data_IF_258346933266
#
_entry.id   IF_258346933266
#
_cell.length_a   1.000
_cell.length_b   1.000
_cell.length_c   1.000
_cell.angle_alpha   90.00
_cell.angle_beta   90.00
_cell.angle_gamma   90.00
#
_symmetry.space_group_name_H-M   'P 1'
#
loop_
_entity.id
_entity.type
_entity.pdbx_description
1 polymer ?
#
# COMPACT_ATOMS: atom_id res chain seq x y z
N UNK A 1 -32.70 -38.00 -4.09
CA UNK A 1 -33.21 -36.80 -4.00
C UNK A 1 -33.11 -35.98 -3.40
N UNK A 2 -32.75 -36.33 -1.99
CA UNK A 2 -32.49 -34.97 -0.75
C UNK A 2 -31.36 -34.81 -0.69
N UNK A 3 -30.06 -35.20 -1.06
CA UNK A 3 -29.01 -34.88 -0.86
C UNK A 3 -28.65 -33.44 -1.51
N UNK A 4 -29.16 -33.58 -2.89
CA UNK A 4 -28.76 -32.16 -3.72
C UNK A 4 -29.50 -30.69 -3.03
N UNK A 5 -30.31 -30.74 -2.81
CA UNK A 5 -31.68 -29.83 -1.97
C UNK A 5 -30.43 -29.28 -0.81
N UNK A 6 -29.91 -30.27 0.07
CA UNK A 6 -29.10 -29.81 1.19
C UNK A 6 -27.92 -29.21 1.01
N UNK A 7 -27.27 -29.32 0.11
CA UNK A 7 -25.92 -28.80 -0.61
C UNK A 7 -26.55 -27.66 -1.17
N UNK A 8 -27.00 -27.50 -1.88
CA UNK A 8 -27.70 -26.47 -2.48
C UNK A 8 -28.12 -25.30 -1.44
N UNK A 9 -28.84 -25.27 -0.37
CA UNK A 9 -29.36 -24.57 1.02
C UNK A 9 -28.23 -24.45 1.49
N UNK A 10 -27.12 -25.28 1.55
CA UNK A 10 -25.66 -24.54 2.34
C UNK A 10 -25.09 -24.10 1.77
N UNK A 11 -24.86 -24.30 0.41
CA UNK A 11 -24.31 -23.47 -0.75
C UNK A 11 -24.51 -22.05 -0.77
N UNK A 12 -25.87 -21.44 -1.02
CA UNK A 12 -26.86 -20.85 -0.85
C UNK A 12 -26.61 -19.69 0.13
N UNK A 13 -26.55 -20.35 1.72
CA UNK A 13 -26.14 -19.89 3.30
C UNK A 13 -24.89 -19.38 2.99
N UNK A 14 -23.57 -20.07 2.67
CA UNK A 14 -22.20 -19.79 2.38
C UNK A 14 -22.57 -18.39 1.30
N UNK A 15 -23.13 -18.59 0.45
CA UNK A 15 -22.35 -17.34 -0.69
C UNK A 15 -23.12 -16.28 -0.11
N UNK A 16 -24.38 -15.96 0.56
CA UNK A 16 -24.86 -14.99 1.57
C UNK A 16 -24.28 -14.72 2.63
N UNK A 17 -23.72 -15.35 3.26
CA UNK A 17 -22.36 -14.96 4.44
C UNK A 17 -22.01 -14.40 4.26
N UNK A 18 -21.26 -15.18 2.75
CA UNK A 18 -19.47 -14.42 1.99
C UNK A 18 -20.06 -12.73 1.90
N UNK A 19 -21.26 -12.59 1.10
CA UNK A 19 -21.90 -11.76 0.38
C UNK A 19 -21.93 -10.53 1.37
N UNK A 20 -22.46 -10.91 2.75
CA UNK A 20 -22.61 -10.17 3.58
C UNK A 20 -21.11 -9.54 4.24
N UNK A 21 -20.20 -10.81 4.60
CA UNK A 21 -19.46 -10.12 5.11
C UNK A 21 -18.27 -9.32 4.46
N UNK A 22 -18.34 -9.28 3.33
CA UNK A 22 -17.71 -8.96 2.45
C UNK A 22 -17.97 -6.75 2.19
N UNK A 23 -19.81 -6.83 1.99
CA UNK A 23 -20.11 -5.62 2.03
C UNK A 23 -19.58 -5.35 3.95
N UNK A 24 -20.12 -6.04 4.56
CA UNK A 24 -19.55 -5.41 5.86
C UNK A 24 -17.91 -4.78 6.13
N UNK A 25 -17.27 -5.58 5.86
CA UNK A 25 -16.00 -5.39 5.55
C UNK A 25 -15.57 -3.90 4.55
N UNK A 26 -16.35 -3.67 3.75
CA UNK A 26 -16.31 -2.69 2.63
C UNK A 26 -16.40 -1.29 3.27
N UNK A 27 -17.83 -1.59 4.02
CA UNK A 27 -18.40 -0.55 4.93
C UNK A 27 -17.29 -0.05 5.77
N UNK A 28 -16.52 -1.18 6.62
CA UNK A 28 -15.32 -0.70 7.74
C UNK A 28 -14.58 0.36 7.04
N UNK A 29 -14.18 -0.20 6.17
CA UNK A 29 -12.89 0.19 5.65
C UNK A 29 -13.14 1.76 5.07
N UNK A 30 -14.70 1.97 4.30
CA UNK A 30 -15.28 3.38 3.92
C UNK A 30 -15.47 4.06 5.22
N UNK A 31 -16.07 3.49 6.34
CA UNK A 31 -16.05 4.28 7.74
C UNK A 31 -14.97 4.86 8.08
N UNK A 32 -13.57 4.05 8.05
CA UNK A 32 -12.19 4.62 8.68
C UNK A 32 -11.76 5.73 8.22
N UNK A 33 -11.75 5.57 6.46
CA UNK A 33 -11.52 6.56 5.80
C UNK A 33 -11.90 7.77 5.98
N UNK A 34 -13.78 7.73 5.93
CA UNK A 34 -14.22 9.08 6.34
C UNK A 34 -14.05 9.48 7.31
N UNK A 35 -13.68 8.45 8.87
CA UNK A 35 -13.31 9.21 9.73
C UNK A 35 -11.86 9.99 9.87
N UNK A 36 -11.03 9.96 9.13
CA UNK A 36 -10.15 9.96 8.77
C UNK A 36 -10.16 11.56 8.31
N UNK A 37 -10.85 11.65 7.03
CA UNK A 37 -11.08 12.35 6.02
C UNK A 37 -11.87 13.67 7.30
N UNK A 38 -12.92 13.13 7.72
CA UNK A 38 -13.50 14.06 9.08
C UNK A 38 -12.79 15.36 9.75
N UNK A 39 -11.82 14.55 10.59
CA UNK A 39 -10.57 14.34 11.47
C UNK A 39 -9.60 15.77 11.08
N UNK A 40 -9.37 15.20 9.46
CA UNK A 40 -8.14 16.35 9.29
C UNK A 40 -8.75 17.78 8.49
N UNK A 41 -10.20 17.56 8.33
CA UNK A 41 -11.15 19.07 7.75
C UNK A 41 -11.60 19.74 9.37
N UNK A 42 -11.47 19.02 10.40
CA UNK A 42 -11.61 19.67 11.82
C UNK A 42 -11.03 20.48 12.43
N UNK A 43 -11.50 21.48 13.26
CA UNK A 43 -10.34 22.33 14.06
C UNK A 43 -9.77 21.83 15.16
N UNK A 44 -9.73 20.62 15.24
CA UNK A 44 -8.79 19.72 16.18
C UNK A 44 -8.43 18.33 15.78
N UNK A 45 -7.88 18.41 14.22
CA UNK A 45 -6.53 17.96 14.08
C UNK A 45 -5.51 17.99 14.65
N UNK A 46 -5.08 17.23 15.88
CA UNK A 46 -3.62 16.98 16.17
C UNK A 46 -3.02 16.14 15.59
N UNK A 47 -1.56 16.03 15.75
CA UNK A 47 -0.95 15.21 15.13
C UNK A 47 -0.95 13.68 15.78
N UNK A 48 -1.46 13.76 17.10
CA UNK A 48 -2.07 12.44 17.82
C UNK A 48 -2.60 11.63 17.29
N UNK A 49 -4.01 12.21 17.15
CA UNK A 49 -4.98 11.85 16.71
C UNK A 49 -5.35 11.40 15.32
N UNK A 50 -4.69 12.26 14.26
CA UNK A 50 -4.20 11.98 12.82
C UNK A 50 -3.31 10.82 12.54
N UNK A 51 -2.26 10.43 13.00
CA UNK A 51 -1.56 9.29 13.70
C UNK A 51 -1.97 7.52 13.69
N UNK A 52 -2.92 8.03 14.92
CA UNK A 52 -3.74 6.89 15.48
C UNK A 52 -4.68 6.52 14.11
N UNK A 53 -5.50 7.31 13.99
CA UNK A 53 -6.26 7.26 12.67
C UNK A 53 -6.11 6.81 11.75
N UNK A 54 -5.22 6.80 10.89
CA UNK A 54 -4.27 6.35 9.93
C UNK A 54 -3.75 4.71 10.13
N UNK A 55 -2.93 4.89 11.49
CA UNK A 55 -3.00 3.41 11.83
C UNK A 55 -3.95 2.68 11.69
N UNK A 56 -5.12 3.07 12.26
CA UNK A 56 -6.70 2.54 12.36
C UNK A 56 -6.92 2.13 10.95
N UNK A 57 -6.96 2.76 9.78
CA UNK A 57 -7.16 2.82 8.32
C UNK A 57 -6.33 1.92 7.62
N UNK A 58 -5.47 2.15 8.23
CA UNK A 58 -4.32 0.95 7.08
C UNK A 58 -4.55 -0.28 7.50
N UNK A 59 -4.57 -0.48 8.70
CA UNK A 59 -4.80 -1.76 9.77
C UNK A 59 -6.17 -2.26 8.98
N UNK A 60 -7.53 -1.81 8.62
CA UNK A 60 -8.58 -2.29 8.56
C UNK A 60 -8.41 -2.51 6.49
N UNK A 61 -7.66 -1.56 6.08
CA UNK A 61 -7.37 -1.35 4.19
C UNK A 61 -7.02 -2.95 4.10
N UNK A 62 -5.36 -2.99 4.55
CA UNK A 62 -4.61 -4.08 4.23
C UNK A 62 -5.37 -5.68 4.78
N UNK A 63 -6.33 -5.78 5.80
CA UNK A 63 -6.71 -6.43 6.57
C UNK A 63 -8.28 -7.04 5.86
N UNK A 64 -9.25 -6.05 4.61
CA UNK A 64 -10.46 -5.99 3.85
C UNK A 64 -10.89 -7.32 3.16
N UNK A 65 -11.38 -7.96 3.03
CA UNK A 65 -11.67 -9.04 2.41
C UNK A 65 -12.43 -8.31 0.97
N UNK A 66 -13.09 -7.17 1.14
CA UNK A 66 -13.52 -6.75 0.19
C UNK A 66 -12.36 -6.30 -1.10
N UNK A 67 -10.96 -5.39 -0.57
CA UNK A 67 -10.20 -5.26 -1.13
C UNK A 67 -10.09 -3.53 -1.37
N UNK A 68 -9.43 -3.10 -1.70
CA UNK A 68 -9.60 -1.84 -2.12
C UNK A 68 -10.36 -0.66 -3.11
N UNK A 69 -11.96 -0.19 -2.65
CA UNK A 69 -12.61 0.13 -3.46
C UNK A 69 -12.08 1.49 -4.58
N UNK A 70 -12.52 1.68 -5.95
CA UNK A 70 -12.05 3.01 -6.73
C UNK A 70 -12.91 4.22 -5.45
N UNK A 71 -14.01 3.93 -4.52
CA UNK A 71 -14.39 4.66 -4.38
C UNK A 71 -13.40 5.29 -2.96
N UNK A 72 -12.81 4.38 -1.89
CA UNK A 72 -12.13 4.58 -1.36
C UNK A 72 -10.65 5.23 -1.98
N UNK A 73 -10.00 4.95 -3.00
CA UNK A 73 -8.86 5.31 -3.93
C UNK A 73 -9.03 7.05 -4.05
N UNK A 74 -10.52 7.06 -4.59
CA UNK A 74 -11.20 8.85 -4.81
C UNK A 74 -10.94 9.68 -3.88
N UNK A 75 -11.52 9.47 -2.57
CA UNK A 75 -11.11 9.49 -1.03
C UNK A 75 -9.55 9.79 -0.95
N UNK A 76 -9.23 8.82 -0.79
CA UNK A 76 -7.74 8.76 -0.47
C UNK A 76 -6.90 9.32 -0.78
N UNK A 77 -7.04 9.77 -2.52
CA UNK A 77 -6.19 10.12 -3.16
C UNK A 77 -6.39 11.78 -2.50
N UNK A 78 -7.61 12.12 -2.02
CA UNK A 78 -8.05 14.15 -2.10
C UNK A 78 -6.92 13.83 -0.76
N UNK A 79 -7.17 13.39 0.16
CA UNK A 79 -6.75 12.87 1.87
C UNK A 79 -5.16 12.96 2.07
N UNK A 80 -4.26 12.33 0.85
CA UNK A 80 -3.01 11.80 0.28
C UNK A 80 -2.43 12.99 -0.51
N UNK A 81 -3.06 14.48 -0.49
CA UNK A 81 -2.44 15.48 -0.95
C UNK A 81 -1.44 15.93 -0.16
N UNK A 82 -1.61 16.38 1.22
CA UNK A 82 -0.58 16.26 2.45
C UNK A 82 0.43 15.66 2.93
N UNK A 83 2.26 16.50 1.94
CA UNK A 83 3.35 15.13 2.74
C UNK A 83 3.23 14.91 3.41
N UNK A 84 2.98 15.24 4.87
CA UNK A 84 3.38 14.85 6.56
C UNK A 84 2.12 13.68 6.26
N UNK A 85 0.60 13.80 5.75
CA UNK A 85 -0.20 12.36 5.86
C UNK A 85 0.16 11.28 4.96
N UNK A 86 1.15 11.71 4.06
CA UNK A 86 1.33 10.93 3.36
C UNK A 86 2.67 10.07 3.95
N UNK A 87 3.68 10.86 4.81
CA UNK A 87 4.63 10.07 5.53
C UNK A 87 3.58 8.99 6.66
N UNK A 88 3.04 9.56 7.39
CA UNK A 88 2.25 8.65 8.29
C UNK A 88 1.61 7.43 7.91
N UNK A 89 0.92 7.41 6.72
CA UNK A 89 0.71 6.31 6.01
C UNK A 89 1.60 5.00 5.80
N UNK A 90 2.76 6.29 4.81
CA UNK A 90 3.81 4.75 4.76
C UNK A 90 4.41 4.15 5.96
N UNK A 91 4.40 5.07 6.86
CA UNK A 91 4.79 4.20 8.48
C UNK A 91 4.60 3.41 8.82
N UNK A 92 2.85 3.52 8.73
CA UNK A 92 2.03 2.99 9.09
C UNK A 92 1.72 1.33 8.41
N UNK A 93 2.22 1.50 6.97
CA UNK A 93 1.79 0.81 6.04
C UNK A 93 3.06 -0.40 6.08
N UNK A 94 4.32 0.54 6.08
CA UNK A 94 5.38 -0.28 6.53
C UNK A 94 5.32 -0.98 7.97
N UNK A 95 5.15 -0.90 8.91
CA UNK A 95 5.03 -1.65 10.07
C UNK A 95 3.76 -2.69 10.01
N UNK A 96 2.92 -2.40 9.22
CA UNK A 96 2.02 -3.67 8.76
C UNK A 96 2.69 -4.99 7.85
N UNK A 97 3.67 -4.16 7.01
CA UNK A 97 4.37 -5.07 6.13
C UNK A 97 5.62 -5.92 6.36
N UNK A 98 6.26 -5.47 7.59
CA UNK A 98 6.94 -5.96 8.12
C UNK A 98 6.72 -6.88 9.38
N UNK A 99 4.92 -7.34 9.80
CA UNK A 99 4.81 -8.23 10.28
C UNK A 99 4.61 -9.76 9.54
N UNK A 100 5.30 -10.87 9.83
CA UNK A 100 5.48 -11.98 9.65
C UNK A 100 4.01 -12.62 9.33
N UNK A 101 4.04 -13.44 8.01
CA UNK A 101 2.66 -13.96 7.64
C UNK A 101 1.47 -13.05 7.18
N UNK A 102 1.58 -13.17 5.46
CA UNK A 102 0.66 -12.40 4.87
C UNK A 102 0.04 -12.82 3.86
N UNK A 103 -1.47 -13.21 3.98
CA UNK A 103 -2.12 -13.82 2.77
C UNK A 103 -2.24 -13.01 1.34
N UNK A 104 -2.29 -13.63 0.63
CA UNK A 104 -2.59 -13.22 -0.94
C UNK A 104 -3.56 -12.20 -0.67
N UNK A 105 -4.54 -11.84 -0.17
CA UNK A 105 -5.26 -10.34 0.11
C UNK A 105 -4.83 -9.45 0.77
N UNK A 106 -3.97 -9.75 1.45
CA UNK A 106 -3.16 -8.32 2.27
C UNK A 106 -2.27 -7.94 1.37
N UNK A 107 -1.56 -8.69 1.23
CA UNK A 107 -0.69 -8.27 -0.23
C UNK A 107 -1.13 -7.67 -1.24
N UNK A 108 -2.28 -7.86 -1.78
CA UNK A 108 -2.95 -7.36 -2.97
C UNK A 108 -3.47 -6.06 -2.51
N UNK A 109 -3.84 -5.78 -1.20
CA UNK A 109 -4.51 -4.99 -0.58
C UNK A 109 -3.40 -3.76 -0.55
N UNK A 110 -2.24 -4.24 0.09
CA UNK A 110 -1.16 -3.45 0.32
C UNK A 110 0.10 -2.74 -0.71
N UNK A 111 -0.11 -3.68 -1.59
CA UNK A 111 0.28 -3.09 -2.68
C UNK A 111 -0.66 -1.86 -3.80
N UNK A 112 -1.87 -2.34 -3.33
CA UNK A 112 -2.85 -1.19 -4.31
C UNK A 112 -3.16 -0.13 -3.51
N UNK A 113 -2.48 0.16 -2.02
CA UNK A 113 -2.36 1.23 -1.62
C UNK A 113 -1.03 1.87 -1.52
N UNK A 114 -0.03 1.03 -1.75
CA UNK A 114 1.29 1.40 -1.66
C UNK A 114 1.34 2.30 -3.60
N UNK A 115 1.04 1.52 -5.03
CA UNK A 115 0.74 2.31 -5.55
C UNK A 115 -0.35 3.88 -5.72
N UNK A 116 -1.45 3.89 -4.59
CA UNK A 116 -2.28 4.53 -4.54
C UNK A 116 -1.60 5.98 -3.50
N UNK A 117 -0.84 5.94 -2.80
CA UNK A 117 0.46 6.89 -2.61
C UNK A 117 1.07 7.08 -3.93
N UNK A 118 1.57 8.85 -4.16
CA UNK A 118 2.13 9.18 -5.08
C UNK A 118 3.81 9.40 -4.34
N UNK A 119 4.71 9.15 -5.06
CA UNK A 119 6.19 9.35 -4.59
C UNK A 119 6.49 10.54 -4.28
N UNK A 120 7.00 10.84 -3.06
CA UNK A 120 7.29 12.34 -2.36
C UNK A 120 8.11 13.31 -3.78
N UNK A 121 7.39 14.55 -3.44
CA UNK A 121 7.98 15.48 -4.52
C UNK A 121 8.49 16.39 -3.73
N UNK A 122 9.50 17.19 -4.20
CA UNK A 122 10.12 18.17 -3.52
C UNK A 122 8.79 19.43 -3.73
N UNK A 123 8.41 19.64 -5.10
CA UNK A 123 8.18 21.21 -5.70
C UNK A 123 6.22 21.24 -5.07
N UNK A 124 5.87 19.73 -4.65
CA UNK A 124 4.08 20.17 -4.32
C UNK A 124 4.47 19.60 -3.08
N UNK A 125 5.19 20.29 -2.03
CA UNK A 125 4.80 19.96 -0.48
C UNK A 125 4.16 21.17 0.32
N UNK A 126 2.26 20.56 -0.13
CA UNK A 126 1.55 20.67 1.05
C UNK A 126 1.76 20.26 2.26
N UNK A 127 1.98 20.45 3.33
CA UNK A 127 1.59 20.25 4.80
C UNK A 127 0.37 20.42 5.70
N UNK A 128 -0.30 19.53 5.78
CA UNK A 128 -1.26 19.92 6.78
C UNK A 128 -0.64 20.37 8.43
N UNK A 129 0.50 20.23 8.94
CA UNK A 129 0.87 20.48 10.27
C UNK A 129 1.73 21.48 9.83
N UNK A 130 1.95 22.51 11.17
CA UNK A 130 3.02 23.51 10.72
C UNK A 130 4.29 23.16 10.88
N UNK A 131 5.40 23.19 10.44
CA UNK A 131 6.79 22.87 10.05
C UNK A 131 7.37 22.24 12.23
N UNK A 132 7.30 22.97 12.78
CA UNK A 132 7.63 22.91 13.96
C UNK A 132 6.56 21.71 14.64
N UNK A 133 5.81 21.59 14.31
CA UNK A 133 4.49 20.43 14.71
C UNK A 133 5.55 19.22 13.47
N UNK A 134 5.10 18.90 12.60
CA UNK A 134 5.68 18.29 12.05
C UNK A 134 7.16 17.95 12.20
N UNK A 135 8.38 18.63 12.72
CA UNK A 135 9.32 18.35 13.02
C UNK A 135 9.70 17.69 14.39
N UNK A 136 8.98 18.41 15.51
CA UNK A 136 9.31 17.61 17.07
C UNK A 136 8.60 16.00 16.79
N UNK A 137 8.34 15.95 16.04
CA UNK A 137 7.32 14.88 15.88
C UNK A 137 7.98 13.22 15.15
N UNK A 138 8.32 13.67 14.28
CA UNK A 138 9.95 12.83 13.67
C UNK A 138 11.11 13.84 13.04
N UNK A 139 12.33 13.94 13.69
CA UNK A 139 13.48 14.38 13.10
C UNK A 139 13.77 14.52 11.58
N UNK A 140 12.72 13.36 10.90
CA UNK A 140 13.01 12.76 9.51
C UNK A 140 11.82 13.24 8.72
N UNK A 141 11.03 13.88 9.06
CA UNK A 141 9.76 14.51 8.07
C UNK A 141 10.84 15.49 7.53
N UNK A 142 11.83 15.73 6.78
CA UNK A 142 12.30 16.03 5.50
C UNK A 142 11.73 15.14 4.44
N UNK A 143 12.06 15.71 2.78
CA UNK A 143 11.41 15.08 1.99
C UNK A 143 12.10 13.79 1.87
N UNK A 144 13.81 13.85 1.91
CA UNK A 144 14.83 12.71 2.42
C UNK A 144 14.14 11.69 3.38
N UNK A 145 13.37 11.94 4.24
CA UNK A 145 12.78 10.76 5.34
C UNK A 145 11.86 10.47 4.99
N UNK A 146 10.80 11.41 3.82
CA UNK A 146 9.78 10.42 3.43
C UNK A 146 10.14 9.47 2.34
N UNK A 147 10.82 9.95 1.35
CA UNK A 147 11.34 9.16 0.08
C UNK A 147 12.21 7.89 0.64
N UNK A 148 12.76 7.76 1.63
CA UNK A 148 13.52 7.03 2.45
C UNK A 148 12.68 5.82 2.90
N UNK A 149 11.53 6.28 3.64
CA UNK A 149 10.14 5.34 4.31
C UNK A 149 9.55 4.87 2.79
N UNK A 150 9.37 5.91 1.73
CA UNK A 150 8.63 5.18 0.61
C UNK A 150 9.68 4.01 0.07
N UNK A 151 10.48 4.12 0.09
CA UNK A 151 11.89 3.12 -0.75
C UNK A 151 11.42 2.12 -0.05
N UNK A 152 11.33 2.26 1.39
CA UNK A 152 11.78 0.95 2.77
C UNK A 152 9.75 0.71 2.56
N UNK A 153 9.09 1.13 2.09
CA UNK A 153 7.72 0.39 2.20
C UNK A 153 7.85 -0.83 0.89
N UNK A 154 8.67 -0.08 -0.20
CA UNK A 154 8.12 -0.91 -1.08
C UNK A 154 9.64 -1.81 -1.43
N UNK A 155 10.60 -1.77 -0.76
CA UNK A 155 11.50 -2.94 -0.73
C UNK A 155 11.08 -3.95 0.26
N UNK A 156 10.78 -3.99 1.60
CA UNK A 156 9.68 -4.85 2.42
C UNK A 156 8.86 -5.35 1.77
N UNK A 157 8.22 -4.78 0.85
CA UNK A 157 7.01 -5.52 0.48
C UNK A 157 7.19 -6.87 -0.49
N UNK A 158 8.58 -6.46 -1.61
CA UNK A 158 9.00 -7.37 -2.79
C UNK A 158 9.67 -8.54 -1.62
N UNK A 159 9.95 -8.22 -0.65
CA UNK A 159 10.59 -9.53 -0.12
C UNK A 159 9.80 -10.69 0.62
N UNK A 160 7.89 -10.13 0.35
CA UNK A 160 7.56 -11.19 0.73
C UNK A 160 7.02 -12.00 -0.19
N UNK A 161 6.70 -13.11 -0.27
CA UNK A 161 6.13 -14.71 -1.28
C UNK A 161 5.30 -13.95 -1.54
N UNK A 162 5.53 -13.40 -2.88
CA UNK A 162 4.50 -13.04 -3.58
C UNK A 162 3.61 -13.34 -4.55
N UNK A 163 2.15 -13.92 -4.72
CA UNK A 163 1.50 -14.35 -5.95
C UNK A 163 1.62 -14.63 -7.05
N UNK A 164 1.65 -14.97 -8.40
CA UNK A 164 2.24 -15.12 -9.08
C UNK A 164 1.67 -14.18 -10.36
N UNK A 165 0.61 -13.69 -10.07
CA UNK A 165 -0.16 -12.71 -10.67
C UNK A 165 0.06 -11.42 -10.04
N UNK A 166 0.40 -11.17 -8.89
CA UNK A 166 0.68 -9.87 -8.44
C UNK A 166 2.39 -9.84 -8.01
N UNK A 167 3.06 -10.38 -8.67
CA UNK A 167 4.78 -10.51 -8.56
C UNK A 167 5.10 -9.75 -10.35
N UNK A 168 4.02 -10.26 -11.21
CA UNK A 168 4.14 -9.49 -12.88
C UNK A 168 3.61 -8.31 -12.39
N UNK A 169 2.66 -7.64 -12.03
CA UNK A 169 1.98 -6.41 -11.56
C UNK A 169 2.87 -5.72 -10.96
N UNK A 170 3.59 -5.70 -9.89
CA UNK A 170 4.41 -5.53 -9.36
C UNK A 170 5.64 -5.00 -9.77
N UNK A 171 6.47 -6.33 -10.54
CA UNK A 171 8.01 -6.37 -11.09
C UNK A 171 7.45 -4.77 -12.45
N UNK A 172 6.40 -4.54 -13.07
CA UNK A 172 6.07 -3.60 -14.08
C UNK A 172 5.82 -2.17 -13.47
N UNK A 173 5.06 -2.21 -12.46
CA UNK A 173 4.85 -1.07 -11.63
C UNK A 173 6.44 -0.78 -11.01
N UNK A 174 7.11 -1.51 -10.39
CA UNK A 174 8.50 -0.90 -9.86
C UNK A 174 9.49 -0.24 -11.19
N UNK A 175 9.15 -1.06 -12.54
CA UNK A 175 10.25 -0.40 -13.38
C UNK A 175 9.67 0.66 -13.89
N UNK A 176 8.30 1.51 -13.84
CA UNK A 176 7.60 2.08 -13.98
C UNK A 176 7.90 3.73 -13.55
N UNK A 177 7.76 3.12 -11.77
CA UNK A 177 7.13 4.27 -10.78
C UNK A 177 8.12 4.31 -9.75
N UNK A 178 8.66 3.09 -9.83
CA UNK A 178 9.66 3.03 -8.07
C UNK A 178 10.64 3.27 -8.67
N UNK A 179 11.50 2.56 -9.38
CA UNK A 179 12.81 2.63 -9.50
C UNK A 179 13.20 4.05 -9.97
N UNK A 180 12.78 4.84 -10.65
CA UNK A 180 13.16 6.49 -11.02
C UNK A 180 13.48 7.19 -10.02
N UNK A 181 12.57 6.64 -8.58
CA UNK A 181 12.49 7.85 -7.58
C UNK A 181 13.03 7.25 -6.31
N UNK A 182 13.32 6.26 -5.92
CA UNK A 182 13.97 5.72 -4.72
C UNK A 182 15.35 5.97 -4.33
N UNK A 183 15.32 5.99 -3.27
CA UNK A 183 16.49 6.16 -2.63
C UNK A 183 17.85 5.31 -2.88
N UNK A 184 17.48 4.41 -2.91
CA UNK A 184 18.44 3.13 -3.59
C UNK A 184 17.93 2.02 -4.09
N UNK A 185 17.99 2.25 -5.51
CA UNK A 185 17.65 1.25 -6.21
C UNK A 185 17.87 -0.05 -6.39
N UNK A 186 19.26 0.20 -5.50
CA UNK A 186 20.54 -1.48 -6.07
C UNK A 186 19.40 -2.74 -4.57
N UNK A 187 18.79 -1.81 -3.75
CA UNK A 187 17.69 -3.09 -3.00
C UNK A 187 16.82 -3.93 -3.48
N UNK A 188 16.66 -3.64 -5.24
CA UNK A 188 15.70 -4.04 -5.69
C UNK A 188 15.95 -5.44 -6.49
N UNK A 189 17.70 -5.23 -6.63
CA UNK A 189 18.64 -6.36 -7.40
C UNK A 189 17.99 -7.54 -7.13
N UNK A 190 17.97 -8.25 -5.94
CA UNK A 190 18.05 -9.54 -5.83
C UNK A 190 16.68 -9.77 -5.98
N UNK A 191 15.50 -8.96 -6.11
CA UNK A 191 14.18 -9.23 -6.36
C UNK A 191 13.82 -9.65 -7.97
N UNK A 192 14.69 -8.37 -8.63
CA UNK A 192 14.60 -8.69 -10.12
C UNK A 192 15.26 -9.39 -11.20
N UNK A 193 16.62 -9.86 -10.06
CA UNK A 193 17.29 -11.02 -10.90
C UNK A 193 16.88 -12.36 -10.44
N UNK A 194 16.31 -12.44 -9.46
CA UNK A 194 15.63 -13.93 -8.70
C UNK A 194 14.18 -14.16 -9.71
N UNK A 195 13.33 -13.07 -10.11
CA UNK A 195 12.42 -12.88 -11.23
C UNK A 195 12.68 -13.58 -12.57
N UNK A 196 13.78 -12.74 -12.75
CA UNK A 196 14.51 -13.07 -14.07
C UNK A 196 14.89 -14.66 -14.37
N UNK A 197 15.83 -15.07 -13.10
CA UNK A 197 15.54 -16.25 -13.71
C UNK A 197 14.67 -17.59 -13.11
N UNK A 198 13.95 -17.04 -13.37
CA UNK A 198 12.15 -17.69 -13.06
C UNK A 198 11.66 -17.97 -14.52
N UNK A 199 11.70 -17.99 -15.13
CA UNK A 199 11.24 -17.68 -17.06
C UNK A 199 10.39 -16.85 -16.81
N UNK A 200 9.26 -17.54 -17.90
CA UNK A 200 8.08 -16.46 -18.46
C UNK A 200 7.01 -16.89 -17.44
N UNK A 201 6.06 -15.82 -17.14
CA UNK A 201 5.82 -14.44 -18.08
C UNK A 201 7.16 -13.44 -17.07
N UNK A 202 7.91 -13.86 -16.05
CA UNK A 202 8.39 -13.31 -14.96
C UNK A 202 9.76 -12.64 -15.67
N UNK A 203 10.70 -13.11 -16.01
CA UNK A 203 11.65 -12.76 -17.17
C UNK A 203 11.45 -11.54 -17.63
N UNK A 204 10.52 -11.48 -19.25
CA UNK A 204 9.45 -10.58 -19.85
C UNK A 204 9.69 -8.99 -19.02
N UNK A 205 8.96 -9.68 -17.67
CA UNK A 205 8.43 -8.51 -16.66
C UNK A 205 9.75 -7.66 -16.12
N UNK A 206 10.53 -8.52 -15.69
CA UNK A 206 11.68 -8.03 -14.99
C UNK A 206 12.53 -6.93 -15.64
N UNK A 207 12.80 -7.41 -17.36
CA UNK A 207 13.63 -6.71 -17.99
C UNK A 207 13.46 -5.35 -17.73
N UNK A 208 12.82 -4.67 -17.55
CA UNK A 208 12.90 -3.11 -17.81
C UNK A 208 13.76 -2.83 -16.31
N UNK A 209 13.13 -3.32 -15.32
CA UNK A 209 13.76 -2.91 -14.25
C UNK A 209 15.33 -3.75 -13.90
N UNK A 210 15.59 -4.48 -15.00
CA UNK A 210 17.15 -5.20 -14.84
C UNK A 210 18.02 -4.03 -15.75
N UNK A 211 17.36 -3.69 -16.66
CA UNK A 211 17.86 -2.87 -17.79
C UNK A 211 17.64 -0.79 -16.87
N UNK A 212 17.18 -0.94 -16.23
CA UNK A 212 17.47 0.82 -15.33
C UNK A 212 18.30 0.13 -14.03
N UNK A 213 18.54 -1.01 -13.56
CA UNK A 213 19.63 -0.97 -12.49
C UNK A 213 21.09 -1.12 -13.26
N UNK A 214 21.36 -1.63 -14.60
CA UNK A 214 22.37 -1.94 -15.24
C UNK A 214 22.97 0.12 -15.58
N UNK A 215 21.94 0.45 -16.35
CA UNK A 215 22.06 1.53 -16.71
C UNK A 215 22.47 2.66 -15.35
N UNK A 216 21.09 2.91 -14.21
CA UNK A 216 21.43 3.81 -13.31
C UNK A 216 22.63 3.26 -11.98
N UNK A 217 23.27 2.11 -12.01
CA UNK A 217 23.70 1.23 -11.06
C UNK A 217 24.91 1.22 -11.21
N UNK A 218 25.46 0.70 -12.71
CA UNK A 218 26.08 -0.33 -13.35
C UNK A 218 26.30 -1.71 -12.91
N UNK A 219 25.07 -2.15 -12.44
CA UNK A 219 25.42 -3.23 -12.11
C UNK A 219 25.89 -4.48 -13.31
#
# INVERSE_FOLDING_TARGET
MFCAVVYKARFFEFEFCLVNSVVINSLKMEKALHKLHNLLNSQLHDKRNVSRTIVNVVNTVVRCKAGVSESFLSVFNTISHYEDVKYFFLVALRTEIMKSEHNAKFLKNSFDLLKAIPAPNVESRELLFSYEEAASLHNEMRYSGTLHIFSQCWVNFVRNKLPPSLHCECLLWIDKHVLPVVDCPLYFTDFVISSFAMGFPLNAAALGSLKHLILSCNM
#
